data_IF_984573070825
#
_entry.id   IF_984573070825
#
_cell.length_a   1.000
_cell.length_b   1.000
_cell.length_c   1.000
_cell.angle_alpha   90.00
_cell.angle_beta   90.00
_cell.angle_gamma   90.00
#
_symmetry.space_group_name_H-M   'P 1'
#
loop_
_entity.id
_entity.type
_entity.pdbx_description
1 polymer ?
#
# COMPACT_ATOMS: atom_id res chain seq x y z
N UNK A 1 -27.35 4.84 -15.36
CA UNK A 1 -26.41 5.70 -15.85
C UNK A 1 -25.62 5.80 -14.52
N UNK A 2 -25.82 6.00 -13.15
CA UNK A 2 -24.76 6.35 -12.23
C UNK A 2 -24.28 5.05 -11.78
N UNK A 3 -24.77 3.52 -11.88
CA UNK A 3 -23.92 2.30 -11.88
C UNK A 3 -22.93 2.08 -12.63
N UNK A 4 -22.79 2.33 -13.76
CA UNK A 4 -21.85 2.87 -14.41
C UNK A 4 -20.48 3.53 -14.17
N UNK A 5 -20.93 4.62 -14.27
CA UNK A 5 -19.65 5.73 -12.98
C UNK A 5 -19.69 4.97 -11.66
N UNK A 6 -20.26 4.07 -10.95
CA UNK A 6 -19.64 3.33 -10.34
C UNK A 6 -18.50 2.55 -10.46
N UNK A 7 -18.69 1.56 -11.66
CA UNK A 7 -18.09 0.40 -11.49
C UNK A 7 -16.71 1.19 -12.46
N UNK A 8 -17.02 2.13 -13.22
CA UNK A 8 -15.39 2.94 -13.29
C UNK A 8 -14.93 3.55 -12.34
N UNK A 9 -15.11 4.27 -11.28
CA UNK A 9 -14.61 4.84 -10.21
C UNK A 9 -14.45 3.89 -9.17
N UNK A 10 -14.62 2.66 -9.22
CA UNK A 10 -14.52 1.64 -8.71
C UNK A 10 -12.75 0.89 -9.33
N UNK A 11 -12.87 0.84 -10.68
CA UNK A 11 -12.30 0.11 -11.35
C UNK A 11 -10.66 0.83 -11.20
N UNK A 12 -11.06 2.34 -11.16
CA UNK A 12 -9.91 3.82 -11.30
C UNK A 12 -9.60 3.48 -10.07
N UNK A 13 -10.14 3.55 -8.38
CA UNK A 13 -9.06 3.01 -7.74
C UNK A 13 -8.59 1.84 -7.44
N UNK A 14 -9.23 0.95 -8.24
CA UNK A 14 -8.42 -0.35 -8.13
C UNK A 14 -7.20 -0.65 -8.74
N UNK A 15 -7.17 0.18 -10.11
CA UNK A 15 -5.75 0.21 -10.68
C UNK A 15 -5.12 1.12 -10.51
N UNK A 16 -5.13 2.21 -9.09
CA UNK A 16 -4.63 2.96 -8.36
C UNK A 16 -3.65 2.26 -7.68
N UNK A 17 -4.46 1.62 -6.80
CA UNK A 17 -4.22 1.10 -5.50
C UNK A 17 -2.85 0.02 -6.19
N UNK A 18 -3.29 -0.69 -7.79
CA UNK A 18 -2.31 -2.16 -7.92
C UNK A 18 -1.06 -1.26 -8.47
N UNK A 19 -1.05 0.66 -9.50
CA UNK A 19 -0.19 0.84 -9.41
C UNK A 19 0.74 1.27 -7.94
N UNK A 20 0.38 1.55 -7.51
CA UNK A 20 1.00 2.05 -5.69
C UNK A 20 1.68 0.70 -5.69
N UNK A 21 1.24 -0.16 -5.20
CA UNK A 21 2.08 -1.74 -4.79
C UNK A 21 3.25 -1.64 -6.31
N UNK A 22 3.11 -1.91 -7.07
CA UNK A 22 4.04 -1.80 -8.12
C UNK A 22 4.97 -0.96 -7.89
N UNK A 23 4.99 0.08 -7.97
CA UNK A 23 5.60 0.98 -7.28
C UNK A 23 6.75 1.10 -6.23
N UNK A 24 5.43 0.45 -5.14
CA UNK A 24 6.28 0.24 -3.87
C UNK A 24 6.85 -1.14 -4.03
N UNK A 25 6.98 -2.14 -4.99
CA UNK A 25 8.16 -3.32 -5.28
C UNK A 25 8.94 -2.59 -5.75
N UNK A 26 9.12 -2.08 -6.86
CA UNK A 26 10.28 -1.14 -7.44
C UNK A 26 11.14 -0.10 -6.91
N UNK A 27 10.45 0.10 -5.47
CA UNK A 27 11.13 1.18 -4.92
C UNK A 27 12.13 0.49 -3.69
N UNK A 28 11.62 -0.72 -3.34
CA UNK A 28 12.47 -2.12 -2.49
C UNK A 28 13.41 -2.80 -3.69
N UNK A 29 13.55 -2.73 -4.67
CA UNK A 29 14.12 -3.11 -5.78
C UNK A 29 15.39 -2.46 -5.66
N UNK A 30 15.17 -0.73 -5.99
CA UNK A 30 16.37 -0.16 -5.76
C UNK A 30 17.06 0.44 -4.64
N UNK A 31 16.04 -0.26 -3.60
CA UNK A 31 17.10 -0.25 -1.97
C UNK A 31 18.02 -0.98 -2.22
N UNK A 32 17.69 -2.21 -2.73
CA UNK A 32 18.54 -3.27 -2.44
C UNK A 32 20.00 -3.03 -3.68
N UNK A 33 19.40 -2.29 -4.68
CA UNK A 33 20.54 -2.01 -6.01
C UNK A 33 21.40 -1.05 -4.84
N UNK A 34 20.94 -0.09 -4.04
CA UNK A 34 21.72 0.90 -3.70
C UNK A 34 22.36 0.11 -2.62
N UNK A 35 22.20 -0.67 -1.67
CA UNK A 35 22.90 -0.73 -0.70
C UNK A 35 23.84 -1.65 -1.06
N UNK A 36 23.90 -2.65 -2.51
CA UNK A 36 25.06 -3.37 -2.71
C UNK A 36 26.24 -2.34 -3.24
N UNK A 37 25.46 -1.09 -4.38
CA UNK A 37 26.29 -0.51 -5.15
C UNK A 37 26.64 0.60 -4.57
N UNK A 38 27.18 0.75 -3.00
CA UNK A 38 27.29 1.87 -1.83
C UNK A 38 28.19 2.30 -2.30
N UNK A 39 29.50 1.68 -3.05
CA UNK A 39 31.02 1.84 -3.41
C UNK A 39 31.08 3.09 -4.30
N UNK A 40 29.73 2.84 -5.57
CA UNK A 40 30.43 3.51 -6.73
C UNK A 40 29.22 5.13 -7.17
N UNK A 41 29.53 5.87 -6.78
CA UNK A 41 29.30 7.26 -6.61
C UNK A 41 28.24 7.70 -8.35
N UNK A 42 28.40 7.12 -9.49
CA UNK A 42 28.06 7.09 -10.40
C UNK A 42 26.56 6.56 -10.31
N UNK A 43 26.86 5.05 -9.71
CA UNK A 43 25.11 4.22 -10.00
C UNK A 43 24.36 4.63 -8.09
N UNK A 44 24.94 5.37 -7.79
CA UNK A 44 24.41 5.80 -6.34
C UNK A 44 23.30 6.99 -6.83
N UNK A 45 23.95 8.18 -7.64
CA UNK A 45 22.96 9.23 -8.34
C UNK A 45 21.94 8.67 -9.13
N UNK A 46 22.47 7.10 -9.98
CA UNK A 46 21.55 6.99 -10.83
C UNK A 46 20.06 6.19 -9.74
N UNK A 47 20.63 6.06 -8.68
CA UNK A 47 19.90 5.14 -7.60
C UNK A 47 18.24 6.10 -7.22
N UNK A 48 19.58 7.14 -6.89
CA UNK A 48 18.79 8.46 -6.33
C UNK A 48 17.58 9.11 -7.06
N UNK A 49 17.87 9.14 -8.65
CA UNK A 49 16.64 10.09 -9.16
C UNK A 49 15.97 8.46 -9.73
N UNK A 50 15.92 7.40 -9.35
CA UNK A 50 15.15 6.80 -9.69
C UNK A 50 14.16 6.19 -8.36
N UNK A 51 14.45 6.56 -7.73
CA UNK A 51 13.85 6.78 -6.29
C UNK A 51 13.45 7.85 -6.34
N UNK A 52 13.49 8.99 -6.57
CA UNK A 52 13.25 10.44 -7.19
C UNK A 52 11.68 9.92 -7.47
N UNK A 53 12.30 9.74 -8.76
CA UNK A 53 10.62 9.44 -10.16
C UNK A 53 9.70 8.33 -9.57
N UNK A 54 10.04 7.37 -8.59
CA UNK A 54 9.83 6.63 -8.07
C UNK A 54 8.25 6.84 -7.28
N UNK A 55 9.11 8.01 -6.35
CA UNK A 55 8.29 8.62 -5.54
C UNK A 55 7.30 9.41 -5.57
N UNK A 56 7.65 10.15 -7.03
CA UNK A 56 6.59 11.51 -7.93
C UNK A 56 5.43 10.10 -7.89
N UNK A 57 5.59 9.23 -9.06
CA UNK A 57 4.40 8.05 -9.14
C UNK A 57 3.60 7.61 -7.96
N UNK A 58 4.30 7.74 -7.11
CA UNK A 58 3.51 7.26 -5.36
C UNK A 58 3.14 8.43 -5.41
N UNK A 59 2.99 9.06 -4.97
CA UNK A 59 2.22 10.61 -4.72
C UNK A 59 1.04 11.01 -5.83
N UNK A 60 1.37 10.40 -7.40
CA UNK A 60 0.32 10.51 -8.41
C UNK A 60 -0.50 9.15 -7.95
N UNK A 61 0.08 8.35 -7.75
CA UNK A 61 -1.08 7.21 -7.51
C UNK A 61 -2.12 7.22 -6.09
N UNK A 62 -1.57 8.02 -5.12
CA UNK A 62 -1.83 8.00 -4.19
C UNK A 62 -3.42 9.21 -4.29
N UNK A 63 -2.77 10.21 -5.37
CA UNK A 63 -4.10 11.14 -5.45
C UNK A 63 -4.92 10.68 -6.20
N UNK A 64 -4.77 9.60 -7.46
CA UNK A 64 -5.89 9.58 -8.16
C UNK A 64 -6.60 8.49 -7.55
N UNK A 65 -6.03 7.44 -6.40
CA UNK A 65 -6.67 6.90 -5.74
C UNK A 65 -7.77 7.68 -4.69
N UNK A 66 -7.24 8.97 -3.96
CA UNK A 66 -8.10 9.94 -3.27
C UNK A 66 -9.07 10.15 -4.16
N UNK A 67 -9.18 11.14 -5.57
CA UNK A 67 -10.22 11.24 -6.09
C UNK A 67 -11.17 10.50 -6.65
N UNK A 68 -10.63 9.49 -7.09
CA UNK A 68 -11.70 7.57 -7.47
C UNK A 68 -12.46 7.51 -5.83
N UNK A 69 -11.94 7.58 -4.80
CA UNK A 69 -12.60 7.59 -3.64
C UNK A 69 -13.65 8.30 -3.64
N UNK A 70 -13.13 9.61 -3.19
CA UNK A 70 -14.00 11.13 -2.80
C UNK A 70 -15.32 10.51 -4.17
N UNK A 71 -14.47 10.50 -5.15
CA UNK A 71 -16.04 9.99 -6.49
C UNK A 71 -16.99 8.96 -6.03
N UNK A 72 -16.29 7.90 -5.04
CA UNK A 72 -17.11 6.90 -4.38
C UNK A 72 -18.40 7.60 -3.46
N UNK A 73 -17.59 8.22 -2.63
CA UNK A 73 -18.29 8.48 -1.46
C UNK A 73 -19.60 9.38 -2.04
N UNK A 74 -19.39 10.06 -2.77
CA UNK A 74 -20.35 11.23 -3.71
C UNK A 74 -21.63 10.21 -3.92
N UNK A 75 -21.13 8.88 -4.56
CA UNK A 75 -22.01 7.87 -5.69
C UNK A 75 -22.66 6.62 -4.28
N UNK A 76 -22.26 7.08 -3.62
CA UNK A 76 -22.69 6.04 -2.50
C UNK A 76 -23.97 6.08 -1.95
N UNK A 77 -23.78 7.69 -2.09
CA UNK A 77 -25.43 8.27 -0.85
C UNK A 77 -26.64 7.44 -2.00
N UNK A 78 -26.59 7.75 -3.35
CA UNK A 78 -27.74 7.77 -4.12
C UNK A 78 -27.88 6.34 -4.29
N UNK A 79 -27.01 5.63 -4.09
CA UNK A 79 -27.16 3.98 -4.39
C UNK A 79 -27.45 3.34 -3.26
N UNK A 80 -27.47 4.24 -1.98
CA UNK A 80 -27.58 3.31 -1.01
C UNK A 80 -26.51 1.82 -0.36
N UNK A 81 -25.17 2.04 -1.19
CA UNK A 81 -24.28 1.42 -1.11
C UNK A 81 -22.90 1.54 -0.32
N UNK A 82 -22.79 0.70 1.11
CA UNK A 82 -22.13 0.81 1.98
C UNK A 82 -21.02 -0.08 2.49
N UNK A 83 -20.97 -1.28 1.11
CA UNK A 83 -20.13 -2.30 1.45
C UNK A 83 -18.60 -1.92 0.38
N UNK A 84 -18.44 -0.75 -0.11
CA UNK A 84 -17.02 -0.60 -0.80
C UNK A 84 -16.42 0.02 0.47
N UNK A 85 -16.64 0.78 1.43
CA UNK A 85 -16.00 1.12 2.27
C UNK A 85 -15.07 0.31 3.48
N UNK A 86 -15.80 -1.04 3.02
CA UNK A 86 -14.84 -2.30 3.71
C UNK A 86 -13.34 -2.94 3.38
N UNK A 87 -13.76 -2.85 1.80
CA UNK A 87 -12.57 -3.07 0.89
C UNK A 87 -11.60 -1.68 0.44
N UNK A 88 -11.94 -0.49 0.08
CA UNK A 88 -11.62 0.53 0.16
C UNK A 88 -11.31 1.80 1.21
N UNK A 89 -10.23 1.62 2.07
CA UNK A 89 -9.68 1.90 3.23
C UNK A 89 -9.26 3.20 2.93
N UNK A 90 -9.27 4.73 3.66
CA UNK A 90 -8.71 5.65 3.59
C UNK A 90 -6.88 5.19 3.45
N UNK A 91 -6.48 6.06 2.56
CA UNK A 91 -4.41 5.58 2.57
C UNK A 91 -4.05 6.61 3.20
N UNK A 92 -3.51 6.28 4.59
CA UNK A 92 -2.58 7.25 5.36
C UNK A 92 -1.00 7.26 5.26
N UNK A 93 -0.55 8.38 5.48
CA UNK A 93 0.71 7.78 5.00
C UNK A 93 1.79 7.38 5.35
N UNK A 94 1.03 6.15 6.60
CA UNK A 94 1.87 5.37 7.20
C UNK A 94 1.48 3.99 6.05
N UNK A 95 0.42 4.41 5.39
CA UNK A 95 0.34 2.63 4.55
C UNK A 95 0.74 3.16 3.50
N UNK A 96 1.31 4.20 2.87
CA UNK A 96 2.76 4.11 1.81
C UNK A 96 3.97 4.00 2.45
N UNK A 97 4.43 3.07 2.68
CA UNK A 97 5.92 2.57 3.38
C UNK A 97 5.99 1.17 2.72
N UNK A 98 6.73 1.42 1.46
CA UNK A 98 7.72 0.76 0.90
C UNK A 98 7.88 -1.80 1.82
N UNK A 99 7.50 -2.03 0.91
CA UNK A 99 7.82 -3.18 2.04
C UNK A 99 9.33 -3.71 2.73
N UNK A 100 10.31 -2.70 1.72
CA UNK A 100 11.76 -3.42 2.35
C UNK A 100 11.58 -2.32 3.75
N UNK A 101 11.09 -1.05 3.94
CA UNK A 101 11.07 -0.71 5.31
C UNK A 101 10.46 -1.48 6.78
N UNK A 102 9.88 -2.27 6.19
CA UNK A 102 9.34 -3.11 7.02
C UNK A 102 10.06 -4.45 7.12
N UNK A 103 11.25 -4.39 6.36
CA UNK A 103 12.36 -5.94 6.25
C UNK A 103 13.89 -4.94 6.72
N UNK A 104 13.67 -4.15 6.57
CA UNK A 104 15.15 -3.67 6.70
C UNK A 104 15.50 -2.96 8.19
N UNK A 105 14.22 -3.08 9.15
CA UNK A 105 13.50 -2.44 9.91
C UNK A 105 14.21 -3.62 11.31
N UNK A 106 15.16 -4.03 11.15
CA UNK A 106 15.07 -5.43 12.17
C UNK A 106 15.24 -4.50 13.53
N UNK A 107 14.18 -4.77 14.59
CA UNK A 107 13.64 -4.74 15.86
C UNK A 107 12.26 -5.39 16.17
N UNK A 108 12.70 -6.01 17.20
CA UNK A 108 11.76 -7.18 17.26
C UNK A 108 10.22 -7.20 17.53
N UNK A 109 9.20 -7.64 16.71
CA UNK A 109 7.83 -7.57 17.70
C UNK A 109 7.07 -6.24 16.50
N UNK A 110 5.77 -6.74 16.13
CA UNK A 110 4.30 -6.11 16.08
C UNK A 110 4.50 -5.23 14.50
N UNK A 111 5.62 -5.19 13.78
CA UNK A 111 4.81 -4.39 12.24
C UNK A 111 3.82 -4.63 11.61
N UNK A 112 2.26 -3.97 11.94
CA UNK A 112 1.20 -4.33 11.35
C UNK A 112 1.42 -4.06 9.50
N UNK A 113 1.76 -5.28 8.84
CA UNK A 113 1.42 -5.19 7.84
C UNK A 113 0.81 -4.16 7.28
N UNK A 114 0.39 -3.28 6.32
CA UNK A 114 -0.11 -2.30 5.21
C UNK A 114 -1.44 -2.70 5.17
N UNK A 115 -2.46 -2.54 5.46
CA UNK A 115 -3.97 -2.80 4.90
C UNK A 115 -4.01 -3.28 3.00
N UNK A 116 -3.54 -1.98 2.14
CA UNK A 116 -2.62 -2.16 0.91
C UNK A 116 -2.26 -3.88 0.35
N UNK A 117 -1.59 -4.19 1.42
CA UNK A 117 -1.26 -5.42 1.46
C UNK A 117 -2.05 -6.96 1.95
N UNK A 118 -3.02 -6.55 2.36
CA UNK A 118 -3.45 -7.31 3.10
C UNK A 118 -4.60 -8.19 2.13
N UNK A 119 -4.67 -7.84 0.96
CA UNK A 119 -5.65 -8.37 -0.09
C UNK A 119 -5.35 -9.04 -1.03
N UNK A 120 -5.06 -10.50 -1.17
CA UNK A 120 -5.15 -11.18 -1.86
C UNK A 120 -4.39 -12.60 -1.03
N UNK A 121 -5.58 -13.34 -0.18
CA UNK A 121 -5.79 -14.70 -0.11
C UNK A 121 -4.86 -15.08 1.23
N UNK A 122 -4.97 -14.31 2.48
CA UNK A 122 -4.56 -15.39 3.51
C UNK A 122 -5.31 -14.95 4.54
N UNK A 123 -5.87 -15.76 5.04
CA UNK A 123 -6.88 -15.40 6.55
C UNK A 123 -5.59 -15.18 7.54
N UNK A 124 -5.87 -13.58 8.26
CA UNK A 124 -5.12 -13.49 9.82
C UNK A 124 -6.34 -14.21 10.23
N UNK A 125 -5.88 -15.32 10.57
CA UNK A 125 -6.49 -15.75 11.95
C UNK A 125 -5.41 -15.85 13.11
N UNK A 126 -5.72 -14.30 14.05
CA UNK A 126 -5.24 -13.83 15.57
C UNK A 126 -4.88 -14.79 16.25
N UNK A 127 -4.02 -15.85 16.23
CA UNK A 127 -3.83 -16.91 17.52
C UNK A 127 -3.79 -15.99 18.19
N UNK A 128 -4.17 -15.39 19.47
CA UNK A 128 -4.07 -15.26 20.37
C UNK A 128 -4.36 -16.27 21.61
N UNK A 129 -3.83 -17.20 21.39
CA UNK A 129 -4.33 -17.99 22.84
C UNK A 129 -2.44 -17.91 23.40
N UNK A 130 -2.90 -17.13 24.66
CA UNK A 130 -1.55 -16.48 25.30
C UNK A 130 -1.42 -17.33 26.56
N UNK A 131 -0.68 -17.71 27.09
CA UNK A 131 -0.39 -18.96 27.72
C UNK A 131 -1.05 -19.45 28.69
N UNK A 132 -1.36 -20.24 29.25
CA UNK A 132 -1.25 -20.91 30.90
C UNK A 132 -0.47 -22.12 30.86
N UNK A 133 0.88 -21.86 31.00
CA UNK A 133 1.36 -23.15 31.83
C UNK A 133 1.40 -22.37 33.59
N UNK A 134 0.39 -22.60 34.25
CA UNK A 134 0.84 -22.64 35.82
C UNK A 134 1.54 -23.76 36.38
N UNK A 135 2.79 -23.35 36.77
CA UNK A 135 3.51 -24.88 37.34
C UNK A 135 3.29 -24.38 38.99
N UNK A 136 2.67 -24.98 39.72
CA UNK A 136 2.81 -25.64 41.14
C UNK A 136 2.50 -27.12 41.15
#
# INVERSE_FOLDING_TARGET
MLRIKWRLRLAQAHNALNSLRSNLHAQSYIFKFKDQNLRSQGANTRAQNALKAIKACIDTAVHKYNEARSGLENLASPLNETSWSSTLHPLLMRDIRGMSDLLWGETEGTQKISWIWSMCGAAYNSTNEAGALEGN
#
